data_IF_925618044722
#
_entry.id   IF_925618044722
#
_cell.length_a   1.000
_cell.length_b   1.000
_cell.length_c   1.000
_cell.angle_alpha   90.00
_cell.angle_beta   90.00
_cell.angle_gamma   90.00
#
_symmetry.space_group_name_H-M   'P 1'
#
loop_
_entity.id
_entity.type
_entity.pdbx_description
1 polymer ?
#
# COMPACT_ATOMS: atom_id res chain seq x y z
N UNK A 1 9.84 -9.92 4.38
CA UNK A 1 8.66 -10.73 4.13
C UNK A 1 6.72 -10.38 4.07
N UNK A 2 6.94 -10.32 5.14
CA UNK A 2 5.40 -10.05 5.68
C UNK A 2 4.41 -8.79 4.76
N UNK A 3 5.19 -7.72 4.75
CA UNK A 3 4.30 -7.08 3.44
C UNK A 3 4.63 -7.49 2.10
N UNK A 4 5.29 -7.93 1.57
CA UNK A 4 5.32 -8.52 0.15
C UNK A 4 4.50 -9.84 0.10
N UNK A 5 4.44 -10.51 1.23
CA UNK A 5 3.47 -11.24 1.02
C UNK A 5 2.04 -11.08 1.06
N UNK A 6 1.46 -10.11 2.00
CA UNK A 6 -0.02 -9.48 1.70
C UNK A 6 -0.32 -8.80 0.92
N UNK A 7 0.69 -8.28 0.14
CA UNK A 7 0.65 -7.48 -0.86
C UNK A 7 0.45 -8.75 -2.25
N UNK A 8 1.04 -10.13 -2.23
CA UNK A 8 0.95 -11.02 -2.78
C UNK A 8 -0.93 -11.47 -3.02
N UNK A 9 -0.94 -11.82 -2.06
CA UNK A 9 -2.59 -12.50 -1.75
C UNK A 9 -3.27 -11.32 -2.29
N UNK A 10 -2.95 -10.10 -1.81
CA UNK A 10 -3.94 -9.12 -2.55
C UNK A 10 -4.21 -8.87 -4.02
N UNK A 11 -3.19 -9.43 -4.86
CA UNK A 11 -2.83 -8.83 -6.10
C UNK A 11 -3.29 -10.69 -7.08
N UNK A 12 -3.09 -11.66 -6.16
CA UNK A 12 -3.31 -12.98 -7.00
C UNK A 12 -4.76 -13.79 -6.48
N UNK A 13 -5.27 -12.93 -5.48
CA UNK A 13 -6.62 -13.78 -4.49
C UNK A 13 -8.08 -12.74 -4.59
N UNK A 14 -7.23 -11.55 -3.73
CA UNK A 14 -8.48 -10.97 -3.12
C UNK A 14 -8.88 -9.46 -3.84
N UNK A 15 -8.11 -8.83 -4.81
CA UNK A 15 -8.52 -7.94 -5.67
C UNK A 15 -9.15 -8.27 -6.91
N UNK A 16 -10.03 -7.13 -6.99
CA UNK A 16 -10.56 -6.91 -8.37
C UNK A 16 -9.56 -5.98 -9.34
N UNK A 17 -9.75 -5.93 -10.57
CA UNK A 17 -8.02 -5.60 -11.64
C UNK A 17 -9.08 -4.16 -11.03
N UNK A 18 -9.91 -3.59 -11.12
CA UNK A 18 -9.91 -2.07 -10.62
C UNK A 18 -9.70 -1.32 -9.91
N UNK A 19 -9.72 -2.80 -8.41
CA UNK A 19 -9.29 -2.23 -7.38
C UNK A 19 -7.60 -2.22 -7.12
N UNK A 20 -7.41 -3.02 -7.51
CA UNK A 20 -5.74 -3.59 -8.10
C UNK A 20 -4.87 -2.33 -8.85
N UNK A 21 -5.92 -1.73 -9.26
CA UNK A 21 -5.13 -0.52 -10.16
C UNK A 21 -5.22 0.76 -9.65
N UNK A 22 -6.14 0.82 -8.73
CA UNK A 22 -6.20 2.03 -7.48
C UNK A 22 -5.26 2.29 -6.80
N UNK A 23 -4.77 0.42 -6.38
CA UNK A 23 -3.87 0.47 -5.14
C UNK A 23 -2.54 0.72 -6.02
N UNK A 24 -2.27 0.41 -6.76
CA UNK A 24 -0.87 0.45 -7.54
C UNK A 24 -0.69 1.52 -7.76
N UNK A 25 -1.76 2.84 -8.54
CA UNK A 25 -1.20 3.93 -8.24
C UNK A 25 -0.92 4.97 -6.88
N UNK A 26 -1.89 4.11 -5.71
CA UNK A 26 -1.59 4.76 -4.21
C UNK A 26 -0.09 4.92 -4.30
N UNK A 27 0.44 3.02 -4.32
CA UNK A 27 1.78 3.08 -4.25
C UNK A 27 2.96 3.71 -5.10
N UNK A 28 2.82 3.24 -6.45
CA UNK A 28 3.36 4.73 -7.03
C UNK A 28 3.62 6.54 -6.71
N UNK A 29 2.55 6.35 -6.04
CA UNK A 29 2.72 8.00 -5.84
C UNK A 29 3.09 8.04 -4.35
N UNK A 30 3.06 6.92 -3.33
CA UNK A 30 3.94 7.10 -2.00
C UNK A 30 2.74 8.06 -0.89
N UNK A 31 1.97 8.12 -1.32
CA UNK A 31 1.68 9.55 -0.27
C UNK A 31 0.19 8.83 0.25
N UNK A 32 -0.11 9.06 1.65
CA UNK A 32 -0.92 8.95 2.58
C UNK A 32 -2.69 9.62 2.31
N UNK A 33 -3.05 10.53 0.92
CA UNK A 33 -3.56 11.49 0.45
C UNK A 33 -4.12 10.41 -0.34
N UNK A 34 -3.54 9.68 -0.80
CA UNK A 34 -4.64 8.23 -1.93
C UNK A 34 -5.16 7.36 -1.02
N UNK A 35 -5.26 7.25 0.31
CA UNK A 35 -5.71 5.93 1.28
C UNK A 35 -7.43 6.11 1.11
N UNK A 36 -7.62 7.32 0.71
CA UNK A 36 -9.32 7.15 0.69
C UNK A 36 -9.93 6.69 -0.68
N UNK A 37 -8.98 6.68 -1.74
CA UNK A 37 -8.92 6.25 -2.93
C UNK A 37 -9.27 4.75 -3.21
N UNK A 38 -8.44 3.92 -2.38
CA UNK A 38 -8.86 2.28 -2.27
C UNK A 38 -9.76 1.75 -1.54
N UNK A 39 -10.07 0.09 -1.80
CA UNK A 39 -11.24 -0.12 -0.79
C UNK A 39 -10.84 -0.15 0.54
N UNK A 40 -11.81 -0.35 1.45
CA UNK A 40 -11.64 -0.47 2.57
C UNK A 40 -10.56 -1.29 3.55
N UNK A 41 -10.89 -2.74 2.73
CA UNK A 41 -10.28 -3.83 3.17
C UNK A 41 -8.70 -3.69 3.27
N UNK A 42 -8.24 -2.75 2.06
CA UNK A 42 -6.57 -2.82 1.47
C UNK A 42 -6.42 -1.58 2.17
N UNK A 43 -6.75 -0.20 2.72
CA UNK A 43 -6.64 0.54 3.55
C UNK A 43 -5.09 0.59 4.56
N UNK A 44 -5.82 -0.61 5.80
CA UNK A 44 -4.93 -0.72 6.41
C UNK A 44 -3.65 -1.44 6.10
N UNK A 45 -3.55 -2.19 4.67
CA UNK A 45 -2.31 -2.89 3.93
C UNK A 45 -1.42 -1.46 4.02
N UNK A 46 -1.84 -0.48 3.06
CA UNK A 46 -1.64 0.69 2.34
C UNK A 46 -0.80 1.30 3.56
N UNK A 47 -1.50 1.72 4.87
CA UNK A 47 -0.98 2.40 5.71
C UNK A 47 0.16 1.46 6.51
N UNK A 48 0.28 0.46 6.36
CA UNK A 48 1.13 -0.23 7.20
C UNK A 48 2.25 -0.34 6.14
N UNK A 49 2.02 -0.09 4.75
CA UNK A 49 2.86 0.02 3.46
C UNK A 49 3.90 1.22 4.03
N UNK A 50 3.28 2.47 3.74
CA UNK A 50 3.71 3.66 4.38
C UNK A 50 4.37 4.03 5.66
N UNK A 51 3.82 3.11 6.69
CA UNK A 51 4.98 3.30 7.79
C UNK A 51 5.82 2.49 7.77
N UNK A 52 6.23 0.93 7.38
CA UNK A 52 7.40 0.50 7.10
C UNK A 52 8.30 0.92 6.34
N UNK A 53 8.09 1.70 5.03
CA UNK A 53 8.97 2.02 4.02
C UNK A 53 9.05 3.67 4.05
N UNK A 54 8.22 4.34 4.79
CA UNK A 54 8.00 5.80 5.15
C UNK A 54 8.67 5.99 6.31
N UNK A 55 8.70 5.27 7.16
CA UNK A 55 9.80 5.73 8.27
C UNK A 55 11.04 5.54 7.47
N UNK A 56 11.43 4.88 6.85
CA UNK A 56 12.98 4.67 6.40
C UNK A 56 13.60 5.66 5.61
N UNK A 57 12.58 6.99 5.33
CA UNK A 57 12.70 8.89 5.04
C UNK A 57 13.50 9.09 6.08
N UNK A 58 12.77 9.21 7.39
CA UNK A 58 13.19 9.79 8.15
C UNK A 58 14.14 9.50 9.05
N UNK A 59 14.78 8.29 8.53
CA UNK A 59 15.74 7.68 9.09
C UNK A 59 17.25 8.17 8.56
N UNK A 60 17.53 8.12 7.53
CA UNK A 60 17.83 8.94 6.34
C UNK A 60 18.52 10.47 6.20
N UNK A 61 17.13 11.20 7.01
CA UNK A 61 17.63 12.42 7.64
C UNK A 61 18.16 12.72 8.39
N UNK A 62 18.69 11.85 9.35
CA UNK A 62 19.10 11.95 10.78
C UNK A 62 20.64 11.35 10.91
#
# INVERSE_FOLDING_TARGET
>A
MVIASIMDDIYDAYGTFEELQLLTNAIKRWHAEYIEQIPEYMKLFYKLFLDFYGEKEKAMIK
#
